data_IF_636378699961
#
_entry.id   IF_636378699961
#
_cell.length_a   1.000
_cell.length_b   1.000
_cell.length_c   1.000
_cell.angle_alpha   90.00
_cell.angle_beta   90.00
_cell.angle_gamma   90.00
#
_symmetry.space_group_name_H-M   'P 1'
#
loop_
_entity.id
_entity.type
_entity.pdbx_description
1 polymer ?
#
# COMPACT_ATOMS: atom_id res chain seq x y z
N UNK A 1 12.00 0.07 -23.30
CA UNK A 1 12.94 -0.23 -22.09
C UNK A 1 12.17 -0.03 -20.82
N UNK A 2 10.97 0.93 -20.75
CA UNK A 2 10.11 1.14 -19.38
C UNK A 2 9.54 -0.01 -19.78
N UNK A 3 8.60 -0.58 -20.71
CA UNK A 3 7.84 -1.57 -20.69
C UNK A 3 8.52 -2.95 -20.36
N UNK A 4 10.19 -2.88 -21.14
CA UNK A 4 10.29 -4.48 -21.00
C UNK A 4 10.61 -4.74 -19.32
N UNK A 5 11.56 -3.65 -18.74
CA UNK A 5 11.90 -3.53 -17.34
C UNK A 5 10.20 -3.88 -16.00
N UNK A 6 8.86 -3.36 -16.79
CA UNK A 6 7.77 -3.56 -16.17
C UNK A 6 7.82 -5.20 -16.24
N UNK A 7 7.58 -5.79 -18.05
CA UNK A 7 7.60 -7.29 -17.88
C UNK A 7 8.42 -8.14 -17.02
N UNK A 8 9.77 -7.72 -17.12
CA UNK A 8 10.66 -8.55 -16.25
C UNK A 8 10.35 -8.31 -14.65
N UNK A 9 10.05 -7.56 -14.48
CA UNK A 9 10.05 -7.02 -13.03
C UNK A 9 8.07 -8.14 -12.38
N UNK A 10 7.02 -7.82 -13.45
CA UNK A 10 5.64 -8.99 -13.48
C UNK A 10 6.32 -10.14 -13.66
N UNK A 11 7.20 -10.35 -14.70
CA UNK A 11 7.25 -12.25 -14.42
C UNK A 11 8.63 -12.83 -13.36
N UNK A 12 8.85 -11.88 -12.80
CA UNK A 12 9.63 -11.96 -11.64
C UNK A 12 9.06 -12.45 -10.08
N UNK A 13 8.00 -11.29 -10.18
CA UNK A 13 7.31 -11.73 -9.15
C UNK A 13 6.09 -12.69 -9.13
N UNK A 14 5.93 -12.59 -10.36
CA UNK A 14 4.77 -14.44 -10.72
C UNK A 14 5.78 -15.50 -10.11
N UNK A 15 6.85 -15.57 -10.76
CA UNK A 15 8.37 -16.86 -10.08
C UNK A 15 8.39 -16.61 -8.66
N UNK A 16 8.46 -15.31 -7.84
CA UNK A 16 8.70 -15.41 -6.68
C UNK A 16 7.50 -15.70 -5.46
N UNK A 17 6.37 -15.48 -6.01
CA UNK A 17 5.07 -15.22 -5.46
C UNK A 17 4.62 -16.87 -5.72
N UNK A 18 4.05 -17.61 -6.58
CA UNK A 18 3.73 -18.37 -7.57
C UNK A 18 2.54 -18.60 -6.50
N UNK A 19 2.58 -19.99 -6.72
CA UNK A 19 0.68 -20.30 -5.83
C UNK A 19 1.15 -20.20 -4.36
N UNK A 20 2.09 -19.63 -3.71
CA UNK A 20 2.94 -19.89 -2.32
C UNK A 20 1.88 -19.02 -1.64
N UNK A 21 1.26 -18.11 -1.91
CA UNK A 21 0.46 -16.77 -1.01
C UNK A 21 -0.59 -17.72 0.01
N UNK A 22 -1.02 -18.65 -0.48
CA UNK A 22 -1.99 -19.28 0.71
C UNK A 22 -1.19 -19.74 1.81
N UNK A 23 -0.13 -20.70 1.87
CA UNK A 23 0.90 -21.24 2.69
C UNK A 23 1.31 -20.28 3.86
N UNK A 24 1.90 -18.74 3.07
CA UNK A 24 2.51 -17.66 4.17
C UNK A 24 1.04 -17.02 5.21
N UNK A 25 -0.04 -16.92 3.95
CA UNK A 25 -1.08 -16.30 4.67
C UNK A 25 -1.38 -17.24 6.70
N UNK A 26 -1.07 -18.43 6.42
CA UNK A 26 -1.44 -20.03 7.25
C UNK A 26 -0.66 -19.05 8.19
N UNK A 27 0.66 -19.31 7.98
CA UNK A 27 2.08 -19.42 8.79
C UNK A 27 1.95 -17.64 9.12
N UNK A 28 1.21 -16.18 8.45
CA UNK A 28 1.18 -15.23 9.11
C UNK A 28 2.64 -14.63 8.40
N UNK A 29 3.63 -14.99 7.45
CA UNK A 29 4.85 -14.51 8.01
C UNK A 29 5.58 -14.45 5.94
N UNK A 30 5.98 -13.56 5.62
CA UNK A 30 6.60 -13.93 4.22
C UNK A 30 7.96 -14.42 4.37
N UNK A 31 8.60 -15.03 3.87
CA UNK A 31 9.93 -15.26 3.74
C UNK A 31 10.86 -14.17 3.01
N UNK A 32 11.64 -14.09 4.09
CA UNK A 32 12.75 -11.93 3.73
C UNK A 32 13.49 -12.47 2.51
N UNK A 33 13.91 -13.57 2.07
CA UNK A 33 14.24 -13.72 1.12
C UNK A 33 13.86 -13.01 0.23
N UNK A 34 12.35 -13.75 0.13
CA UNK A 34 11.51 -13.15 -1.10
C UNK A 34 11.44 -11.64 -1.19
N UNK A 35 11.19 -11.00 -0.30
CA UNK A 35 11.32 -9.77 -0.16
C UNK A 35 12.67 -9.03 -0.63
N UNK A 36 13.62 -9.28 0.05
CA UNK A 36 15.07 -8.66 -0.20
C UNK A 36 15.51 -8.83 -1.74
N UNK A 37 15.35 -10.07 -2.92
CA UNK A 37 15.14 -10.39 -3.94
C UNK A 37 13.98 -9.39 -4.75
N UNK A 38 12.76 -9.39 -4.31
CA UNK A 38 12.12 -8.56 -5.16
C UNK A 38 12.71 -6.82 -4.78
N UNK A 39 12.87 -6.58 -3.66
CA UNK A 39 14.09 -5.34 -3.57
C UNK A 39 14.88 -5.27 -4.24
N UNK A 40 15.92 -5.86 -4.36
CA UNK A 40 17.18 -6.06 -5.51
C UNK A 40 16.76 -5.87 -6.97
N UNK A 41 15.93 -6.36 -7.61
CA UNK A 41 15.14 -6.59 -8.62
C UNK A 41 13.73 -4.59 -8.91
N UNK A 42 14.46 -4.18 -7.74
CA UNK A 42 13.29 -2.93 -7.94
C UNK A 42 11.89 -2.90 -7.73
N UNK A 43 11.50 -4.11 -7.61
CA UNK A 43 10.12 -4.22 -7.79
C UNK A 43 9.26 -3.80 -6.53
N UNK A 44 9.44 -3.46 -5.88
CA UNK A 44 8.90 -3.04 -4.41
C UNK A 44 9.37 -1.44 -4.35
N UNK A 45 9.82 -0.99 -5.19
CA UNK A 45 9.86 0.62 -4.88
C UNK A 45 10.21 1.51 -6.56
N UNK A 46 9.39 0.51 -7.19
CA UNK A 46 9.20 0.55 -9.09
C UNK A 46 9.26 1.96 -9.69
N UNK A 47 9.00 3.11 -8.92
CA UNK A 47 9.01 4.16 -9.43
C UNK A 47 10.29 5.14 -8.87
N UNK A 48 11.18 4.16 -8.44
CA UNK A 48 12.52 4.78 -7.72
C UNK A 48 13.62 5.50 -9.46
N UNK A 49 14.17 6.63 -9.78
CA UNK A 49 14.72 6.97 -11.30
C UNK A 49 15.67 6.14 -10.52
N UNK A 50 16.62 5.46 -12.32
CA UNK A 50 17.40 4.82 -12.64
C UNK A 50 18.20 4.63 -12.19
N UNK A 51 18.96 5.96 -11.94
CA UNK A 51 20.09 6.67 -11.49
C UNK A 51 20.68 6.53 -9.81
N UNK A 52 19.38 5.86 -9.02
CA UNK A 52 19.37 5.57 -7.84
C UNK A 52 19.43 3.83 -7.55
N UNK A 53 19.59 3.56 -9.15
CA UNK A 53 19.32 1.43 -8.99
C UNK A 53 17.71 0.98 -9.41
N UNK A 54 16.94 2.36 -9.45
CA UNK A 54 15.41 1.58 -9.60
C UNK A 54 14.86 1.39 -10.73
N UNK A 55 13.57 0.99 -11.02
CA UNK A 55 13.27 0.92 -12.46
C UNK A 55 12.68 2.08 -13.20
N UNK A 56 12.09 2.98 -12.85
CA UNK A 56 11.80 4.31 -12.92
C UNK A 56 10.56 4.00 -13.68
N UNK A 57 9.45 3.28 -13.46
CA UNK A 57 8.99 3.35 -13.71
C UNK A 57 7.44 4.57 -13.83
N UNK A 58 6.43 4.58 -14.79
CA UNK A 58 5.61 5.76 -14.56
C UNK A 58 5.10 5.30 -13.60
N UNK A 59 4.25 6.22 -13.04
CA UNK A 59 2.71 5.81 -12.24
C UNK A 59 1.85 4.73 -12.64
N UNK A 60 1.72 5.17 -13.80
CA UNK A 60 0.59 3.95 -14.43
C UNK A 60 1.33 2.38 -14.46
N UNK A 61 2.79 1.90 -14.75
CA UNK A 61 3.48 1.06 -15.17
C UNK A 61 3.69 0.42 -14.14
N UNK A 62 3.60 1.13 -12.74
CA UNK A 62 3.85 0.66 -11.28
C UNK A 62 2.29 0.32 -10.96
N UNK A 63 1.55 1.14 -11.14
CA UNK A 63 0.10 0.77 -10.71
C UNK A 63 -0.12 -0.97 -11.26
N UNK A 64 -0.13 -0.96 -12.43
CA UNK A 64 0.27 -2.27 -13.09
C UNK A 64 0.86 -3.50 -12.44
N UNK A 65 2.14 -2.81 -12.22
CA UNK A 65 2.91 -4.03 -11.41
C UNK A 65 2.04 -4.24 -10.17
N UNK A 66 2.14 -3.26 -9.14
CA UNK A 66 1.10 -3.25 -8.51
C UNK A 66 -0.13 -4.24 -8.14
N UNK A 67 -0.94 -3.88 -9.11
CA UNK A 67 -2.07 -4.82 -9.37
C UNK A 67 -1.99 -6.34 -9.24
N UNK A 68 -0.85 -6.63 -10.29
CA UNK A 68 -0.12 -7.74 -10.56
C UNK A 68 0.04 -8.57 -8.75
N UNK A 69 0.91 -7.76 -8.53
CA UNK A 69 1.06 -8.09 -6.78
C UNK A 69 0.17 -8.25 -5.95
N UNK A 70 -0.91 -7.79 -6.32
CA UNK A 70 -2.23 -7.55 -4.92
C UNK A 70 -2.80 -8.63 -5.52
N UNK A 71 -3.24 -9.46 -6.82
CA UNK A 71 -3.94 -10.22 -7.46
C UNK A 71 -3.08 -11.35 -6.59
N UNK A 72 -1.69 -12.14 -6.77
CA UNK A 72 -1.13 -12.60 -6.08
C UNK A 72 -0.88 -12.64 -4.69
N UNK A 73 -0.56 -11.77 -4.10
CA UNK A 73 -0.65 -11.72 -2.79
C UNK A 73 -0.50 -10.24 -1.67
N UNK A 74 -1.67 -9.97 -1.38
CA UNK A 74 -2.31 -8.40 -0.92
C UNK A 74 -0.94 -8.58 0.27
N UNK A 75 -0.61 -9.30 1.02
CA UNK A 75 0.78 -9.28 1.68
C UNK A 75 1.81 -8.84 1.15
N UNK A 76 2.54 -9.44 0.27
CA UNK A 76 3.75 -8.95 -0.16
C UNK A 76 3.18 -7.06 -1.02
N UNK A 77 1.97 -6.73 -1.33
CA UNK A 77 1.67 -5.73 -1.94
C UNK A 77 1.74 -5.18 -0.85
N UNK A 78 1.12 -5.21 0.56
CA UNK A 78 1.91 -4.37 1.62
C UNK A 78 2.76 -3.81 1.93
N UNK A 79 3.82 -4.51 1.88
CA UNK A 79 5.46 -4.79 1.53
C UNK A 79 5.78 -3.79 0.71
N UNK A 80 5.01 -3.92 -0.63
CA UNK A 80 5.52 -3.38 -1.46
C UNK A 80 4.90 -1.85 -1.35
N UNK A 81 3.64 -1.31 -0.72
CA UNK A 81 3.26 -0.25 -0.34
C UNK A 81 4.10 0.49 0.45
N UNK A 82 4.40 -0.25 1.56
CA UNK A 82 5.42 0.21 2.76
C UNK A 82 6.81 0.58 2.03
N UNK A 83 7.37 -0.22 1.24
CA UNK A 83 8.74 -0.09 0.65
C UNK A 83 8.84 1.43 -0.36
N UNK A 84 7.56 1.81 -1.29
CA UNK A 84 7.57 2.67 -2.09
C UNK A 84 7.08 3.50 -1.61
N UNK A 85 6.08 3.70 -0.52
CA UNK A 85 5.72 5.06 0.49
C UNK A 85 7.07 5.40 1.42
N UNK A 86 8.10 4.82 1.38
CA UNK A 86 9.60 5.48 2.27
C UNK A 86 10.65 6.16 1.14
N UNK A 87 10.41 5.12 -0.28
CA UNK A 87 11.04 5.55 -1.17
C UNK A 87 10.56 6.68 -1.65
N UNK A 88 9.29 6.97 -2.09
CA UNK A 88 8.69 8.36 -2.35
C UNK A 88 8.98 9.66 -1.18
N UNK A 89 8.82 8.91 -0.04
CA UNK A 89 9.12 10.37 1.18
C UNK A 89 10.51 11.00 0.87
N UNK A 90 11.70 10.04 0.87
CA UNK A 90 12.96 10.25 0.37
C UNK A 90 12.81 10.96 -0.84
N UNK A 91 12.45 10.47 -2.00
CA UNK A 91 12.51 11.60 -3.10
C UNK A 91 12.30 12.83 -2.99
N UNK A 92 10.93 12.63 -2.11
CA UNK A 92 10.54 14.04 -2.07
C UNK A 92 11.04 14.95 -0.96
N UNK A 93 10.92 14.42 0.29
CA UNK A 93 11.45 15.75 1.34
C UNK A 93 13.33 15.87 1.82
N UNK A 94 13.68 14.20 1.28
CA UNK A 94 15.01 14.09 1.69
C UNK A 94 15.72 15.44 0.84
N UNK A 95 17.04 15.89 1.25
CA UNK A 95 18.00 16.74 0.37
C UNK A 95 18.77 15.85 -0.75
N UNK A 96 19.39 16.35 -1.76
CA UNK A 96 20.54 15.19 -2.84
C UNK A 96 21.26 14.42 -1.71
N UNK A 97 22.01 14.59 -0.60
CA UNK A 97 22.72 14.10 0.29
C UNK A 97 21.84 12.91 0.49
N UNK A 98 20.86 12.84 1.40
CA UNK A 98 20.09 11.79 1.30
C UNK A 98 19.58 11.18 0.77
N UNK A 99 18.99 11.18 -0.72
CA UNK A 99 18.27 10.55 -1.50
C UNK A 99 19.61 9.81 -1.94
N UNK A 100 20.89 10.26 -2.70
CA UNK A 100 21.85 9.40 -2.69
C UNK A 100 22.10 8.23 -1.95
N UNK A 101 22.19 8.36 -0.52
CA UNK A 101 22.44 7.75 0.79
C UNK A 101 21.28 6.80 0.85
N UNK A 102 20.37 6.99 0.70
CA UNK A 102 18.61 6.03 1.05
C UNK A 102 18.30 5.26 -0.31
N UNK A 103 17.73 5.96 -1.15
CA UNK A 103 17.00 5.16 -2.38
C UNK A 103 18.03 4.19 -2.58
N UNK A 104 19.45 3.99 -2.97
CA UNK A 104 20.25 2.74 -3.56
C UNK A 104 20.05 1.56 -2.39
N UNK A 105 19.98 1.94 -1.25
CA UNK A 105 19.72 0.90 -0.30
C UNK A 105 18.40 0.24 -0.25
N UNK A 106 17.72 1.19 -0.57
CA UNK A 106 15.96 0.36 -1.19
C UNK A 106 15.72 -0.41 -2.21
N UNK A 107 16.82 0.13 -3.53
CA UNK A 107 16.52 -1.17 -4.58
C UNK A 107 17.89 -1.83 -4.52
N UNK A 108 18.58 -1.71 -3.69
CA UNK A 108 19.49 -2.65 -3.48
C UNK A 108 18.89 -3.72 -2.14
N UNK A 109 17.98 -3.83 -1.85
CA UNK A 109 17.12 -4.96 -1.14
C UNK A 109 16.80 -4.48 0.40
N UNK A 110 17.32 -3.12 1.05
CA UNK A 110 16.81 -3.10 2.43
C UNK A 110 15.48 -2.55 1.96
N UNK A 111 14.99 -3.35 3.10
CA UNK A 111 13.38 -3.13 3.68
C UNK A 111 13.19 -2.20 3.97
N UNK A 112 12.07 -1.46 3.92
CA UNK A 112 11.55 0.02 4.84
C UNK A 112 10.08 -0.03 5.15
N UNK A 113 9.73 0.42 6.26
CA UNK A 113 8.39 0.73 6.67
C UNK A 113 8.24 1.95 7.06
N UNK A 114 6.89 2.04 7.17
CA UNK A 114 6.90 3.72 7.36
C UNK A 114 5.34 3.91 8.24
N UNK A 115 5.50 4.48 9.55
CA UNK A 115 4.86 4.76 10.62
C UNK A 115 4.46 5.96 10.50
N UNK A 116 2.96 5.66 10.70
CA UNK A 116 2.18 7.07 11.18
C UNK A 116 1.13 7.01 12.38
N UNK A 117 0.70 5.99 12.39
CA UNK A 117 -0.70 5.92 13.30
C UNK A 117 -0.19 5.55 14.91
N UNK A 118 -0.87 6.24 15.55
CA UNK A 118 -0.68 6.14 17.36
C UNK A 118 -1.78 5.24 17.78
N UNK A 119 -2.24 5.17 18.91
CA UNK A 119 -3.29 4.25 19.60
C UNK A 119 -4.49 4.74 19.47
N UNK A 120 -4.32 6.89 19.78
CA UNK A 120 -5.25 7.57 19.44
C UNK A 120 -5.47 8.88 18.16
N UNK A 121 -4.53 8.07 17.71
CA UNK A 121 -3.93 9.05 16.53
C UNK A 121 -4.05 8.16 15.00
N UNK A 122 -5.22 7.62 14.32
CA UNK A 122 -5.75 7.49 13.36
C UNK A 122 -6.04 7.67 12.05
N UNK A 123 -7.24 7.85 12.11
CA UNK A 123 -7.66 9.23 11.28
C UNK A 123 -7.33 10.38 11.57
N UNK A 124 -7.71 11.13 12.80
CA UNK A 124 -6.97 12.21 13.46
C UNK A 124 -5.24 12.07 13.69
N UNK A 125 -5.08 12.07 11.90
CA UNK A 125 -2.95 12.53 12.89
C UNK A 125 -3.04 13.50 13.41
N UNK A 126 -3.77 14.85 13.52
CA UNK A 126 -3.73 15.75 13.74
C UNK A 126 -3.25 16.00 15.85
N UNK A 127 -4.10 14.46 16.43
CA UNK A 127 -3.58 13.91 17.69
C UNK A 127 -2.39 13.49 17.45
N UNK A 128 -1.67 13.38 16.80
CA UNK A 128 -0.05 12.93 17.07
C UNK A 128 0.83 13.67 18.24
N UNK A 129 1.28 12.51 18.55
CA UNK A 129 1.91 12.46 20.21
C UNK A 129 3.55 11.93 20.04
N UNK A 130 4.02 11.32 19.29
CA UNK A 130 5.16 10.97 18.22
C UNK A 130 6.34 12.22 18.53
N UNK A 131 7.02 12.47 19.16
CA UNK A 131 8.47 13.54 18.79
C UNK A 131 9.16 13.61 18.39
N UNK A 132 9.91 14.34 17.42
CA UNK A 132 11.19 14.69 17.06
C UNK A 132 11.70 15.80 17.58
N UNK A 133 13.27 15.80 17.87
CA UNK A 133 13.86 17.12 18.68
C UNK A 133 15.26 16.75 18.71
N UNK A 134 15.64 18.47 18.37
CA UNK A 134 17.03 18.41 18.50
C UNK A 134 17.87 18.56 19.76
N UNK A 135 18.53 17.71 20.34
CA UNK A 135 19.18 17.53 21.58
C UNK A 135 20.63 17.57 21.24
N UNK A 136 21.90 18.09 22.22
CA UNK A 136 22.78 18.23 21.96
C UNK A 136 23.26 17.99 20.45
N UNK A 137 22.61 18.77 19.53
CA UNK A 137 22.74 18.77 17.82
C UNK A 137 22.86 17.54 17.20
N UNK A 138 21.93 16.20 17.96
CA UNK A 138 21.29 15.24 17.40
C UNK A 138 19.70 15.07 17.68
N UNK A 139 19.56 14.49 16.42
CA UNK A 139 17.65 13.99 16.20
C UNK A 139 17.23 12.74 17.85
N UNK A 140 16.46 13.31 18.58
CA UNK A 140 15.98 12.02 19.70
C UNK A 140 14.33 11.52 19.05
N UNK A 141 14.31 10.95 18.68
CA UNK A 141 12.56 10.47 18.76
C UNK A 141 12.17 9.49 19.77
N UNK A 142 11.03 10.00 20.16
CA UNK A 142 10.23 9.16 21.36
C UNK A 142 8.38 9.53 20.72
N UNK A 143 8.50 8.14 21.42
CA UNK A 143 6.72 7.78 20.86
C UNK A 143 6.32 6.04 20.96
N UNK A 144 4.99 6.52 20.50
CA UNK A 144 4.42 4.86 19.93
C UNK A 144 4.04 5.25 18.62
N UNK A 145 4.37 3.90 17.66
CA UNK A 145 3.49 4.02 16.59
C UNK A 145 3.14 2.04 16.46
N UNK A 146 1.50 2.48 15.49
CA UNK A 146 0.95 0.76 15.85
C UNK A 146 0.55 0.43 14.44
N UNK A 147 0.67 -0.61 14.53
CA UNK A 147 0.23 -0.94 13.11
C UNK A 147 1.14 -0.73 11.96
N UNK A 148 2.27 -0.67 12.12
CA UNK A 148 3.26 -0.15 10.78
C UNK A 148 3.45 -1.38 10.13
N UNK A 149 3.33 -1.31 8.91
CA UNK A 149 3.28 -2.34 7.89
C UNK A 149 4.80 -3.08 7.79
N UNK A 150 4.84 -4.02 7.43
CA UNK A 150 6.89 -4.69 6.98
C UNK A 150 7.46 -4.26 8.09
N UNK A 151 7.01 -3.67 9.49
CA UNK A 151 7.80 -3.42 10.50
C UNK A 151 8.56 -4.66 10.94
N UNK A 152 8.18 -5.76 10.84
CA UNK A 152 9.18 -7.10 11.42
C UNK A 152 10.01 -7.49 10.15
N UNK A 153 10.07 -7.09 8.86
CA UNK A 153 10.95 -6.63 8.13
C UNK A 153 11.92 -6.32 8.10
N UNK A 154 11.68 -4.78 8.21
CA UNK A 154 12.28 -3.67 7.46
C UNK A 154 13.41 -3.17 8.69
N UNK A 155 14.75 -3.03 7.57
CA UNK A 155 16.05 -2.17 8.28
C UNK A 155 15.83 -1.23 8.63
N UNK A 156 15.06 -0.31 8.08
CA UNK A 156 14.60 1.10 8.15
C UNK A 156 13.11 1.59 8.46
N UNK A 157 12.67 2.49 9.67
CA UNK A 157 11.51 3.11 9.33
C UNK A 157 11.32 4.44 9.54
N UNK A 158 10.85 4.81 8.62
CA UNK A 158 10.25 6.05 8.59
C UNK A 158 9.52 6.75 9.21
N UNK A 159 9.71 7.22 10.37
CA UNK A 159 9.07 7.77 11.70
C UNK A 159 8.27 9.29 11.29
N UNK A 160 6.97 9.41 11.16
CA UNK A 160 6.08 10.77 11.40
C UNK A 160 6.02 11.25 12.38
N UNK A 161 6.86 12.40 12.84
CA UNK A 161 6.63 12.59 14.63
C UNK A 161 6.29 14.10 14.62
N UNK A 162 5.72 14.66 15.67
CA UNK A 162 6.18 16.53 15.64
C UNK A 162 7.78 16.69 15.85
N UNK A 163 7.39 18.11 15.19
CA UNK A 163 8.69 18.50 14.96
C UNK A 163 8.89 20.52 15.45
N UNK A 164 9.37 20.76 16.43
CA UNK A 164 8.82 21.95 16.42
C UNK A 164 7.36 22.81 16.55
N UNK A 165 7.07 23.76 15.80
CA UNK A 165 5.66 24.01 15.57
C UNK A 165 4.98 23.02 14.37
N UNK A 166 5.79 22.25 13.45
CA UNK A 166 5.24 21.26 12.47
C UNK A 166 5.61 19.98 12.52
N UNK A 167 6.29 19.18 11.95
CA UNK A 167 6.23 17.99 11.87
C UNK A 167 7.52 17.68 10.59
N UNK A 168 8.15 16.27 11.26
CA UNK A 168 9.06 15.39 10.30
C UNK A 168 8.87 14.52 10.30
N UNK A 169 9.93 13.77 9.43
CA UNK A 169 10.28 12.01 9.28
C UNK A 169 11.71 11.98 9.19
N UNK A 170 11.93 11.17 10.26
CA UNK A 170 13.07 10.89 10.84
C UNK A 170 13.32 9.02 10.09
N UNK A 171 14.41 8.85 10.10
CA UNK A 171 15.38 7.59 9.11
C UNK A 171 15.61 7.12 10.52
N UNK A 172 15.10 5.90 10.87
CA UNK A 172 15.45 4.81 11.86
C UNK A 172 15.39 3.88 11.22
N UNK A 173 17.03 3.31 11.96
CA UNK A 173 17.77 1.84 11.56
C UNK A 173 17.01 0.94 12.65
N UNK A 174 16.40 0.22 12.41
CA UNK A 174 15.60 -0.73 13.07
C UNK A 174 15.99 -1.33 14.73
N UNK A 175 17.86 -1.75 14.56
CA UNK A 175 18.88 -1.73 15.16
C UNK A 175 19.24 -1.12 16.80
N UNK A 176 18.95 0.87 16.23
CA UNK A 176 19.10 1.75 17.34
C UNK A 176 18.41 1.75 18.92
N UNK A 177 19.48 1.30 19.18
CA UNK A 177 19.05 1.38 20.62
C UNK A 177 17.87 2.33 21.66
N UNK A 178 16.53 2.01 22.46
CA UNK A 178 15.31 2.54 22.42
C UNK A 178 13.94 1.86 21.05
N UNK A 179 14.15 1.42 20.15
CA UNK A 179 13.78 0.72 19.39
C UNK A 179 13.41 -0.88 19.80
N UNK A 180 11.99 -0.45 19.83
CA UNK A 180 11.20 -2.28 20.43
C UNK A 180 10.13 -2.04 19.27
N UNK A 181 10.06 -3.59 19.03
CA UNK A 181 9.03 -3.74 18.00
C UNK A 181 8.06 -5.21 18.67
N UNK A 182 6.89 -4.62 18.15
CA UNK A 182 5.71 -5.63 19.24
C UNK A 182 4.76 -6.03 17.88
N UNK A 183 5.10 -7.44 17.31
CA UNK A 183 4.39 -7.99 16.44
C UNK A 183 3.00 -8.27 16.62
N UNK A 184 1.95 -6.87 15.82
CA UNK A 184 0.51 -7.18 15.92
C UNK A 184 0.50 -8.73 15.74
N UNK A 185 -0.56 -9.52 16.86
CA UNK A 185 -1.04 -10.94 16.61
C UNK A 185 -1.84 -11.08 15.85
N UNK A 186 -2.01 -12.20 14.85
CA UNK A 186 -3.65 -12.48 14.06
C UNK A 186 -4.17 -11.53 13.80
N UNK A 187 -3.52 -10.72 12.62
CA UNK A 187 -4.78 -9.87 11.88
C UNK A 187 -5.46 -10.55 11.19
N UNK A 188 -6.72 -9.95 10.76
CA UNK A 188 -7.95 -10.59 10.12
C UNK A 188 -7.57 -10.57 8.67
N UNK A 189 -6.62 -9.13 7.81
CA UNK A 189 -6.00 -9.81 7.06
C UNK A 189 -4.77 -9.29 6.09
N UNK A 190 -4.08 -9.53 5.09
CA UNK A 190 -3.05 -9.09 5.05
C UNK A 190 -2.29 -10.08 6.10
N UNK A 191 -2.85 -11.09 6.66
CA UNK A 191 -1.80 -11.83 7.57
C UNK A 191 -0.16 -11.73 7.89
N UNK A 192 0.56 -11.97 6.97
CA UNK A 192 1.68 -11.76 6.38
C UNK A 192 2.54 -10.75 6.03
N UNK A 193 1.69 -9.44 6.23
CA UNK A 193 2.17 -7.97 6.10
C UNK A 193 3.49 -7.37 7.16
N UNK A 194 3.49 -8.48 7.89
CA UNK A 194 4.55 -8.18 8.75
C UNK A 194 4.42 -6.82 9.57
N UNK A 195 3.03 -7.02 10.18
CA UNK A 195 2.45 -5.80 11.35
C UNK A 195 3.05 -5.74 12.20
N UNK A 196 3.74 -4.45 12.96
CA UNK A 196 3.99 -4.41 14.46
C UNK A 196 3.64 -2.92 14.95
N UNK A 197 3.82 -3.40 16.33
CA UNK A 197 4.09 -1.78 16.85
C UNK A 197 5.24 -1.52 16.99
N UNK A 198 5.63 -0.01 17.29
CA UNK A 198 7.32 0.23 17.38
C UNK A 198 7.56 1.47 18.44
N UNK A 199 7.48 0.83 19.19
CA UNK A 199 8.09 2.46 20.51
C UNK A 199 9.57 2.52 20.63
N UNK A 200 9.52 4.05 20.62
CA UNK A 200 10.72 4.99 20.75
C UNK A 200 11.09 5.12 21.74
N UNK A 201 12.00 5.15 22.24
CA UNK A 201 12.29 5.07 23.57
C UNK A 201 13.79 6.23 24.10
N UNK A 202 13.78 7.97 23.34
CA UNK A 202 14.66 8.64 23.52
C UNK A 202 15.60 8.17 22.08
N UNK A 203 15.13 7.67 21.37
CA UNK A 203 16.13 7.13 20.15
C UNK A 203 16.88 8.17 19.50
N UNK A 204 18.41 8.39 19.63
CA UNK A 204 19.55 8.94 19.11
C UNK A 204 19.51 8.62 18.20
N UNK A 205 19.80 9.84 16.91
CA UNK A 205 20.09 9.39 15.48
C UNK A 205 20.89 10.89 15.29
N UNK A 206 21.82 10.50 14.60
CA UNK A 206 22.41 11.65 13.99
C UNK A 206 21.10 12.73 13.10
N UNK A 207 21.32 13.84 13.41
CA UNK A 207 20.35 15.44 12.48
C UNK A 207 20.17 15.30 11.02
N UNK A 208 20.77 14.53 10.77
CA UNK A 208 20.89 14.63 9.02
C UNK A 208 20.04 13.17 8.98
N UNK A 209 19.40 12.01 9.98
CA UNK A 209 18.65 11.35 9.86
C UNK A 209 16.77 12.09 9.89
N UNK A 210 16.47 13.06 9.80
CA UNK A 210 15.81 14.21 9.49
C UNK A 210 15.58 14.29 8.17
N UNK A 211 14.59 14.03 7.10
CA UNK A 211 14.57 14.29 6.12
C UNK A 211 14.58 15.97 5.89
N UNK A 212 14.85 16.81 4.85
CA UNK A 212 14.94 17.63 4.47
C UNK A 212 15.31 18.59 5.70
N UNK A 213 15.57 18.17 6.99
CA UNK A 213 15.67 19.29 8.11
C UNK A 213 14.53 19.00 9.12
N UNK A 214 13.19 18.65 8.06
CA UNK A 214 11.81 19.15 9.22
C UNK A 214 11.47 20.03 8.69
N UNK A 215 10.26 20.31 9.81
CA UNK A 215 9.94 21.78 10.01
C UNK A 215 8.15 21.72 9.03
N UNK A 216 7.84 20.83 7.99
CA UNK A 216 6.91 20.68 7.36
C UNK A 216 5.19 21.00 7.91
N UNK A 217 4.52 21.11 7.21
CA UNK A 217 3.05 21.26 7.92
C UNK A 217 2.75 20.17 7.54
N UNK A 218 2.06 19.65 9.18
CA UNK A 218 2.06 18.73 9.48
C UNK A 218 0.51 17.64 8.03
N UNK A 219 -0.18 18.41 7.56
CA UNK A 219 -0.82 17.69 6.37
C UNK A 219 -0.93 18.01 5.40
N UNK A 220 0.39 18.86 5.34
CA UNK A 220 1.00 18.71 3.47
C UNK A 220 1.70 17.40 3.36
N UNK A 221 2.59 17.19 4.93
CA UNK A 221 3.07 15.66 4.64
C UNK A 221 2.49 14.81 4.95
N UNK A 222 1.79 14.59 5.63
CA UNK A 222 0.66 13.73 5.53
C UNK A 222 0.33 13.21 4.06
N UNK A 223 -0.29 14.33 3.15
CA UNK A 223 -1.09 14.44 2.29
C UNK A 223 -0.31 14.06 1.00
N UNK A 224 1.11 14.41 1.25
CA UNK A 224 2.01 13.98 0.11
C UNK A 224 2.69 12.64 0.27
N UNK A 225 3.04 11.82 1.83
CA UNK A 225 2.89 10.50 1.83
C UNK A 225 2.06 9.68 1.01
N UNK A 226 0.64 9.74 2.08
CA UNK A 226 -0.39 8.83 1.45
C UNK A 226 -0.86 9.12 0.18
N UNK A 227 -0.62 10.36 -0.70
CA UNK A 227 -0.78 9.84 -2.33
C UNK A 227 0.07 8.43 -2.50
N UNK A 228 0.64 8.10 -2.43
CA UNK A 228 1.69 6.94 -2.76
C UNK A 228 1.10 5.50 -2.28
N UNK A 229 -0.20 5.71 -0.80
CA UNK A 229 -0.22 4.58 -0.11
C UNK A 229 -1.43 4.53 -1.01
N UNK A 230 -2.09 5.41 -1.16
CA UNK A 230 -3.57 5.48 -2.00
C UNK A 230 -3.54 5.02 -2.86
N UNK A 231 -2.81 5.08 -3.87
CA UNK A 231 -2.19 4.79 -5.39
C UNK A 231 -1.97 3.58 -5.52
N UNK A 232 -1.08 2.54 -4.36
CA UNK A 232 -0.96 1.40 -4.42
C UNK A 232 -2.09 -0.08 -3.94
N UNK A 233 -2.81 0.33 -2.88
CA UNK A 233 -4.53 0.35 -2.16
C UNK A 233 -5.10 0.41 -3.02
N UNK A 234 -5.19 1.45 -4.16
CA UNK A 234 -6.32 1.10 -5.28
C UNK A 234 -5.92 0.43 -6.14
N UNK A 235 -4.82 0.34 -7.08
CA UNK A 235 -4.55 -0.52 -7.51
C UNK A 235 -4.11 -1.75 -7.24
N UNK A 236 -3.61 -2.36 -5.59
CA UNK A 236 -3.65 -3.24 -5.45
C UNK A 236 -5.49 -4.13 -5.28
N UNK A 237 -6.25 -3.58 -5.00
CA UNK A 237 -7.75 -3.69 -4.93
C UNK A 237 -8.16 -3.98 -6.47
N UNK A 238 -7.17 -3.46 -7.63
CA UNK A 238 -7.55 -3.93 -9.61
C UNK A 238 -7.06 -5.20 -9.01
N UNK A 239 -6.52 -5.49 -8.61
CA UNK A 239 -5.66 -7.14 -8.61
C UNK A 239 -6.26 -7.88 -8.06
N UNK A 240 -6.99 -7.70 -6.65
CA UNK A 240 -7.93 -8.14 -6.29
C UNK A 240 -8.80 -9.08 -6.83
N UNK A 241 -9.84 -7.88 -7.72
CA UNK A 241 -10.93 -8.00 -8.56
C UNK A 241 -10.64 -8.82 -10.12
N UNK A 242 -9.48 -8.54 -10.48
CA UNK A 242 -8.67 -9.43 -11.56
C UNK A 242 -8.30 -10.76 -10.82
N UNK A 243 -8.12 -11.25 -9.68
CA UNK A 243 -8.27 -12.53 -9.65
C UNK A 243 -9.43 -13.04 -8.74
N UNK A 244 -10.60 -12.49 -8.21
CA UNK A 244 -11.58 -12.76 -7.84
C UNK A 244 -12.24 -13.37 -9.06
N UNK A 245 -12.39 -12.27 -10.44
CA UNK A 245 -13.23 -12.57 -11.21
C UNK A 245 -12.72 -13.93 -12.20
N UNK A 246 -11.31 -13.71 -12.65
CA UNK A 246 -10.74 -15.14 -13.00
C UNK A 246 -11.03 -16.14 -12.47
N UNK A 247 -10.90 -16.60 -11.04
CA UNK A 247 -11.13 -17.85 -10.35
C UNK A 247 -12.59 -18.42 -10.15
N UNK A 248 -13.39 -17.14 -10.09
CA UNK A 248 -14.81 -17.72 -10.20
C UNK A 248 -15.18 -17.74 -11.38
N UNK A 249 -14.64 -16.93 -12.88
CA UNK A 249 -15.50 -17.16 -14.24
C UNK A 249 -14.65 -18.79 -14.58
N UNK A 250 -13.55 -19.05 -13.65
CA UNK A 250 -12.72 -20.78 -13.80
C UNK A 250 -13.95 -21.75 -13.13
N UNK A 251 -14.18 -21.31 -12.10
CA UNK A 251 -14.59 -22.01 -11.30
C UNK A 251 -16.38 -23.03 -11.92
N UNK A 252 -17.22 -21.40 -12.29
CA UNK A 252 -18.61 -21.65 -12.54
C UNK A 252 -18.81 -21.98 -14.10
N UNK A 253 -17.67 -22.33 -14.82
CA UNK A 253 -17.39 -23.08 -16.27
C UNK A 253 -17.27 -24.36 -15.97
N UNK A 254 -16.25 -24.57 -14.97
CA UNK A 254 -15.99 -25.81 -14.84
C UNK A 254 -16.94 -26.78 -13.96
N UNK A 255 -17.69 -26.48 -13.10
CA UNK A 255 -18.82 -27.11 -12.06
C UNK A 255 -20.43 -27.27 -12.62
N UNK A 256 -20.96 -27.99 -12.71
CA UNK A 256 -22.19 -28.02 -13.44
C UNK A 256 -22.99 -28.67 -11.90
N UNK A 257 -24.29 -27.72 -11.72
CA UNK A 257 -25.46 -28.12 -11.11
C UNK A 257 -26.97 -28.31 -11.79
N UNK A 258 -27.82 -28.96 -11.07
CA UNK A 258 -29.28 -28.96 -11.81
C UNK A 258 -28.97 -29.59 -13.43
N UNK A 259 -27.84 -30.11 -13.80
CA UNK A 259 -28.30 -30.96 -15.49
C UNK A 259 -27.58 -29.43 -16.20
N UNK A 260 -26.51 -28.68 -15.70
CA UNK A 260 -26.33 -27.70 -16.55
C UNK A 260 -24.84 -26.91 -15.65
N UNK A 261 -23.95 -26.37 -16.06
CA UNK A 261 -22.72 -25.58 -16.11
C UNK A 261 -23.43 -24.35 -15.18
N UNK A 262 -22.34 -24.04 -14.34
CA UNK A 262 -22.97 -23.01 -13.44
C UNK A 262 -22.81 -21.82 -13.80
N UNK A 263 -22.29 -21.66 -15.11
CA UNK A 263 -21.90 -20.51 -16.10
C UNK A 263 -23.52 -20.15 -17.00
N UNK A 264 -24.42 -21.19 -17.00
CA UNK A 264 -25.30 -20.50 -17.91
C UNK A 264 -26.83 -20.72 -17.02
N UNK A 265 -26.99 -20.37 -15.74
CA UNK A 265 -27.89 -19.74 -14.74
C UNK A 265 -27.44 -18.09 -14.77
N UNK A 266 -28.64 -17.71 -14.60
CA UNK A 266 -29.10 -16.42 -14.79
C UNK A 266 -28.35 -15.59 -13.70
N UNK A 267 -29.01 -15.85 -12.27
CA UNK A 267 -28.23 -15.10 -11.40
C UNK A 267 -26.54 -15.38 -11.08
N UNK A 268 -25.65 -16.72 -11.50
CA UNK A 268 -24.40 -16.70 -11.54
C UNK A 268 -23.64 -15.83 -12.76
N UNK A 269 -24.53 -15.90 -14.05
CA UNK A 269 -23.86 -15.41 -15.30
C UNK A 269 -24.34 -13.14 -14.67
N UNK A 270 -25.38 -12.98 -13.72
CA UNK A 270 -25.43 -11.72 -12.60
C UNK A 270 -24.20 -11.56 -12.28
N UNK A 271 -24.05 -12.54 -11.26
CA UNK A 271 -23.00 -11.99 -10.23
C UNK A 271 -21.59 -11.82 -10.85
N UNK A 272 -21.25 -12.38 -12.51
CA UNK A 272 -20.02 -12.27 -13.14
C UNK A 272 -19.52 -10.93 -13.33
N UNK A 273 -21.16 -10.60 -14.26
CA UNK A 273 -21.00 -9.06 -15.00
C UNK A 273 -20.78 -7.95 -13.47
N UNK A 274 -21.02 -8.09 -12.66
CA UNK A 274 -21.39 -7.36 -11.62
C UNK A 274 -19.40 -7.48 -11.23
N UNK A 275 -18.82 -8.40 -11.43
CA UNK A 275 -17.39 -8.42 -10.79
C UNK A 275 -16.59 -7.98 -11.74
N UNK A 276 -17.21 -8.13 -13.17
CA UNK A 276 -16.52 -7.40 -13.96
C UNK A 276 -16.97 -5.71 -14.10
N UNK A 277 -17.99 -5.51 -14.12
CA UNK A 277 -18.37 -4.19 -14.10
C UNK A 277 -17.26 -3.12 -12.73
N UNK A 278 -17.14 -4.21 -11.82
CA UNK A 278 -16.61 -3.69 -10.52
C UNK A 278 -14.80 -3.92 -10.82
N UNK A 279 -14.17 -4.35 -11.22
CA UNK A 279 -13.17 -4.38 -11.99
C UNK A 279 -12.75 -3.58 -13.01
N UNK A 280 -13.66 -3.09 -13.67
CA UNK A 280 -13.33 -1.72 -15.52
C UNK A 280 -13.21 -0.64 -14.41
N UNK A 281 -14.45 -0.44 -13.67
CA UNK A 281 -14.92 0.60 -12.92
C UNK A 281 -13.48 1.30 -11.99
N UNK A 282 -12.84 0.25 -11.31
CA UNK A 282 -11.98 0.72 -10.42
C UNK A 282 -10.87 0.30 -11.61
N UNK A 283 -10.57 0.00 -11.92
CA UNK A 283 -9.33 0.28 -13.32
C UNK A 283 -9.10 1.71 -14.02
N UNK A 284 -10.41 2.03 -14.39
CA UNK A 284 -10.81 3.55 -14.90
C UNK A 284 -10.36 4.19 -14.27
N UNK A 285 -10.71 4.59 -12.91
CA UNK A 285 -10.53 5.50 -11.62
C UNK A 285 -8.85 5.25 -11.75
N UNK A 286 -8.09 4.31 -11.49
CA UNK A 286 -6.50 4.19 -11.19
C UNK A 286 -6.24 4.67 -12.24
N UNK A 287 -6.15 4.53 -13.71
CA UNK A 287 -5.64 5.05 -14.72
C UNK A 287 -5.91 6.72 -14.81
N UNK A 288 -7.05 7.00 -14.38
CA UNK A 288 -7.39 8.24 -14.47
C UNK A 288 -6.24 9.57 -13.27
N UNK A 289 -5.59 8.64 -12.46
CA UNK A 289 -5.13 8.70 -11.37
C UNK A 289 -3.87 8.54 -11.35
N UNK A 290 -3.76 7.70 -12.54
CA UNK A 290 -1.99 7.57 -12.26
C UNK A 290 -1.63 8.79 -13.75
N UNK A 291 -2.44 8.71 -14.84
CA UNK A 291 -2.18 9.87 -15.59
C UNK A 291 -1.92 11.43 -15.23
N UNK A 292 -2.77 11.45 -14.09
CA UNK A 292 -2.82 13.10 -13.20
C UNK A 292 -1.45 13.37 -12.59
N UNK A 293 -1.29 11.89 -11.86
CA UNK A 293 -0.07 11.57 -11.33
C UNK A 293 1.63 12.09 -12.13
N UNK A 294 1.42 11.25 -13.19
CA UNK A 294 2.88 11.37 -14.32
C UNK A 294 2.59 12.71 -14.92
N UNK A 295 1.41 13.64 -15.21
CA UNK A 295 1.51 14.58 -15.76
C UNK A 295 1.44 16.18 -14.95
N UNK A 296 1.66 15.54 -13.20
CA UNK A 296 1.55 16.69 -12.32
C UNK A 296 0.21 17.53 -12.35
N UNK A 297 -0.86 17.00 -12.74
CA UNK A 297 -2.33 17.60 -12.63
C UNK A 297 -2.68 18.13 -11.28
N UNK A 298 -3.07 19.39 -10.86
CA UNK A 298 -3.60 19.58 -9.78
C UNK A 298 -4.76 19.02 -9.08
N UNK A 299 -5.21 18.29 -10.17
CA UNK A 299 -6.44 18.00 -9.66
C UNK A 299 -5.84 16.04 -9.09
N UNK A 300 -4.61 15.67 -8.93
CA UNK A 300 -4.20 14.79 -8.55
C UNK A 300 -4.83 14.12 -6.90
N UNK A 301 -4.44 14.82 -6.21
CA UNK A 301 -5.36 14.55 -4.78
C UNK A 301 -6.65 13.85 -4.83
N UNK A 302 -7.44 14.42 -5.46
CA UNK A 302 -8.70 14.38 -5.70
C UNK A 302 -9.16 13.19 -6.27
N UNK A 303 -7.85 12.55 -7.59
CA UNK A 303 -8.46 11.57 -8.13
C UNK A 303 -7.87 10.05 -7.62
N UNK A 304 -6.46 10.67 -7.05
CA UNK A 304 -6.35 9.58 -5.88
C UNK A 304 -7.22 9.21 -4.99
N UNK A 305 -7.55 10.08 -3.99
CA UNK A 305 -8.52 9.64 -3.42
C UNK A 305 -10.00 9.36 -4.07
N UNK A 306 -10.51 9.71 -5.05
CA UNK A 306 -11.27 8.88 -5.59
C UNK A 306 -10.86 7.45 -6.49
N UNK A 307 -10.29 7.62 -6.86
CA UNK A 307 -9.54 6.10 -7.12
C UNK A 307 -9.25 5.41 -6.37
N UNK A 308 -8.84 5.37 -5.00
CA UNK A 308 -8.50 4.20 -3.78
C UNK A 308 -10.09 4.26 -3.07
N UNK A 309 -11.43 5.38 -2.97
CA UNK A 309 -12.41 4.99 -2.81
C UNK A 309 -13.19 4.27 -3.29
N UNK A 310 -13.49 3.93 -4.66
CA UNK A 310 -13.64 3.55 -5.79
C UNK A 310 -13.19 2.07 -5.50
N UNK A 311 -11.98 1.70 -5.84
CA UNK A 311 -11.32 0.70 -5.38
C UNK A 311 -11.99 -0.11 -4.60
N UNK A 312 -11.32 0.30 -3.45
CA UNK A 312 -11.39 -0.66 -2.11
C UNK A 312 -12.41 -1.49 -1.88
N UNK A 313 -13.85 -0.29 -2.31
CA UNK A 313 -15.30 -0.38 -2.04
C UNK A 313 -16.01 -1.61 -3.22
N UNK A 314 -15.64 -1.27 -4.57
CA UNK A 314 -15.53 -2.20 -5.28
C UNK A 314 -14.59 -3.79 -4.84
N UNK A 315 -13.46 -3.67 -4.72
CA UNK A 315 -12.75 -5.26 -4.35
C UNK A 315 -13.44 -5.82 -3.12
N UNK A 316 -14.06 -5.00 -2.13
CA UNK A 316 -15.30 -5.54 -0.70
C UNK A 316 -15.90 -6.23 -1.29
N UNK A 317 -16.80 -5.49 -1.91
CA UNK A 317 -18.04 -6.42 -2.80
C UNK A 317 -17.50 -7.62 -3.48
N UNK A 318 -16.71 -6.98 -4.88
CA UNK A 318 -16.36 -8.24 -5.67
C UNK A 318 -15.84 -9.78 -5.26
N UNK A 319 -15.23 -9.67 -3.89
CA UNK A 319 -14.37 -10.41 -3.03
C UNK A 319 -15.46 -11.21 -2.43
N UNK A 320 -16.53 -11.04 -1.45
CA UNK A 320 -17.87 -11.22 -1.10
C UNK A 320 -18.55 -11.94 -2.44
N UNK A 321 -18.97 -11.42 -3.24
CA UNK A 321 -19.58 -11.90 -4.52
C UNK A 321 -18.87 -13.07 -5.39
N UNK A 322 -17.35 -12.72 -5.18
CA UNK A 322 -16.26 -14.59 -5.39
C UNK A 322 -16.32 -15.92 -4.38
N UNK A 323 -16.72 -15.41 -2.89
CA UNK A 323 -16.66 -16.18 -1.94
C UNK A 323 -18.09 -17.38 -1.92
N UNK A 324 -18.96 -16.11 -2.38
CA UNK A 324 -20.64 -17.10 -2.87
C UNK A 324 -21.04 -17.34 -3.70
N UNK A 325 -20.14 -17.28 -5.24
CA UNK A 325 -20.09 -18.07 -6.22
C UNK A 325 -19.14 -19.32 -5.96
N UNK A 326 -18.19 -19.44 -5.10
CA UNK A 326 -17.27 -20.46 -4.84
C UNK A 326 -18.04 -20.95 -3.83
N UNK A 327 -18.85 -20.99 -3.19
CA UNK A 327 -19.73 -21.58 -2.00
C UNK A 327 -18.41 -22.33 -1.53
N UNK A 328 -18.81 -23.64 -0.90
CA UNK A 328 -18.08 -24.20 0.11
C UNK A 328 -16.37 -24.56 -0.26
N UNK A 329 -16.40 -24.72 -1.54
CA UNK A 329 -14.53 -23.85 -1.93
C UNK A 329 -13.71 -22.45 -1.69
N UNK A 330 -14.25 -21.77 -1.37
CA UNK A 330 -14.14 -20.65 -0.59
C UNK A 330 -13.93 -20.80 0.97
N UNK A 331 -15.01 -21.77 1.59
CA UNK A 331 -14.98 -21.63 2.80
C UNK A 331 -13.96 -21.80 3.72
N UNK A 332 -13.08 -21.91 3.51
CA UNK A 332 -11.35 -22.82 4.31
C UNK A 332 -10.36 -21.29 3.53
N UNK A 333 -9.76 -21.48 4.99
CA UNK A 333 -8.14 -20.65 5.30
C UNK A 333 -7.22 -21.31 3.92
N UNK A 334 -6.63 -20.65 3.11
CA UNK A 334 -5.19 -20.90 2.31
C UNK A 334 -6.48 -20.81 0.73
N UNK A 335 -7.85 -20.53 0.71
CA UNK A 335 -8.43 -20.35 -0.24
C UNK A 335 -8.37 -18.92 -1.27
N UNK A 336 -8.06 -18.87 -2.10
CA UNK A 336 -7.17 -17.31 -3.27
C UNK A 336 -8.32 -16.02 -2.78
N UNK A 337 -9.70 -16.58 -3.14
CA UNK A 337 -11.44 -15.90 -2.48
C UNK A 337 -11.47 -15.78 -1.27
N UNK A 338 -11.23 -16.81 -0.26
CA UNK A 338 -11.18 -16.66 1.20
C UNK A 338 -10.30 -15.05 1.82
N UNK A 339 -9.32 -15.44 1.70
CA UNK A 339 -8.05 -14.28 1.46
C UNK A 339 -8.31 -13.19 0.64
N UNK A 340 -8.57 -13.00 -0.25
CA UNK A 340 -9.25 -11.59 -1.03
C UNK A 340 -10.13 -11.43 0.00
N UNK A 341 -11.15 -11.63 0.34
CA UNK A 341 -12.56 -11.01 0.85
C UNK A 341 -11.65 -10.93 2.36
N UNK A 342 -10.98 -11.38 3.39
CA UNK A 342 -10.00 -10.48 4.57
C UNK A 342 -9.39 -9.33 3.78
N UNK A 343 -8.55 -9.84 2.79
CA UNK A 343 -7.36 -8.54 2.69
C UNK A 343 -8.20 -7.73 1.63
N UNK A 344 -9.45 -7.16 1.21
CA UNK A 344 -10.01 -6.37 0.36
C UNK A 344 -10.80 -5.71 2.07
N UNK A 345 -11.37 -5.80 2.85
CA UNK A 345 -11.82 -5.45 3.95
C UNK A 345 -10.68 -4.22 4.86
N UNK A 346 -9.65 -4.71 4.23
CA UNK A 346 -8.59 -3.58 5.13
C UNK A 346 -8.36 -2.60 4.18
N UNK A 347 -8.50 -2.82 2.73
CA UNK A 347 -8.50 -2.09 2.08
C UNK A 347 -9.31 -0.58 2.06
N UNK A 348 -10.86 -0.94 2.93
CA UNK A 348 -11.21 0.27 3.36
C UNK A 348 -11.26 1.14 4.28
N UNK A 349 -10.58 0.39 5.22
CA UNK A 349 -9.61 1.49 6.21
C UNK A 349 -8.31 1.72 6.36
N UNK A 350 -7.54 1.05 5.54
CA UNK A 350 -6.11 1.36 5.72
C UNK A 350 -5.79 2.66 4.64
N UNK A 351 -4.77 3.36 4.91
CA UNK A 351 -4.55 4.78 3.81
C UNK A 351 -5.75 5.74 3.96
N UNK A 352 -6.34 5.76 5.02
CA UNK A 352 -7.63 6.53 5.42
C UNK A 352 -8.41 6.34 4.96
N UNK A 353 -9.53 5.95 6.12
CA UNK A 353 -11.03 4.86 6.09
C UNK A 353 -11.61 5.77 4.84
N UNK A 354 -12.71 4.62 4.51
CA UNK A 354 -13.85 5.44 3.55
C UNK A 354 -14.32 6.18 3.51
N UNK A 355 -14.82 6.82 4.98
CA UNK A 355 -15.12 8.27 5.45
C UNK A 355 -14.47 9.05 5.50
N UNK A 356 -12.82 9.34 5.94
CA UNK A 356 -11.57 10.12 5.50
C UNK A 356 -11.85 10.30 3.87
N UNK A 357 -12.00 9.14 2.99
CA UNK A 357 -11.93 9.55 1.73
C UNK A 357 -13.32 10.49 1.35
N UNK A 358 -14.21 10.40 1.70
CA UNK A 358 -15.60 11.11 1.40
C UNK A 358 -15.48 12.30 2.35
N UNK A 359 -15.01 12.45 3.23
CA UNK A 359 -14.65 14.01 3.66
C UNK A 359 -13.84 14.85 2.37
N UNK A 360 -12.97 14.07 2.40
CA UNK A 360 -11.63 14.96 0.97
C UNK A 360 -12.80 15.25 -0.04
N UNK A 361 -13.17 14.29 -0.58
CA UNK A 361 -13.94 14.45 -1.99
C UNK A 361 -15.10 15.44 -1.67
N UNK A 362 -15.91 15.70 -1.00
CA UNK A 362 -16.78 16.35 -0.77
C UNK A 362 -16.51 17.83 -0.35
N UNK A 363 -15.16 18.25 -0.01
CA UNK A 363 -14.36 19.29 0.07
C UNK A 363 -14.12 19.60 -0.99
N UNK A 364 -13.23 18.75 -2.10
CA UNK A 364 -13.21 19.00 -3.27
C UNK A 364 -14.12 19.49 -4.27
N UNK A 365 -15.51 18.55 -4.10
CA UNK A 365 -16.30 19.23 -4.84
C UNK A 365 -17.21 20.41 -4.29
N UNK A 366 -17.25 20.66 -3.23
CA UNK A 366 -17.94 22.20 -2.61
C UNK A 366 -16.77 23.23 -3.28
N UNK A 367 -15.71 22.90 -3.10
CA UNK A 367 -14.54 23.97 -3.49
C UNK A 367 -14.60 24.30 -5.50
N UNK A 368 -15.05 23.25 -6.09
CA UNK A 368 -15.10 23.24 -7.18
C UNK A 368 -16.26 23.83 -7.74
N UNK A 369 -17.79 23.81 -7.23
CA UNK A 369 -18.77 24.58 -7.57
C UNK A 369 -18.73 26.16 -7.52
N UNK A 370 -18.26 26.45 -6.30
CA UNK A 370 -18.43 27.64 -5.85
C UNK A 370 -17.06 28.15 -7.05
N UNK A 371 -16.24 27.81 -7.07
CA UNK A 371 -15.29 28.31 -8.86
C UNK A 371 -16.07 28.54 -10.07
N UNK A 372 -16.80 27.80 -10.20
CA UNK A 372 -17.82 28.00 -11.33
C UNK A 372 -18.94 29.44 -11.85
N UNK A 373 -19.09 29.28 -10.52
CA UNK A 373 -19.86 31.13 -10.29
C UNK A 373 -19.24 32.35 -10.12
N UNK A 374 -17.73 32.21 -9.84
CA UNK A 374 -17.14 33.51 -9.98
C UNK A 374 -15.95 33.59 -11.18
#
# INVERSE_FOLDING_TARGET
>A
MAGERRTTARDLTSTLIGDRAGGWDLAGELPVAVLRELGRQGALCAQVPVEFGGLGLSSADNGELTAHTGGLCSSVRSVQTSQGMAAWSIGRFGDPGQRRHYLPRLTGGQLAAVAFSEADAGSDLGAMTTRIEIVDGEAVVTGEKVWTTAATYADLILVVGRFGSGAAVAVVPRDRPGVRLTRVPHPSGCRAAGHADVRLDAVRLPASAILGGGGHDLSMLVTAMLLYGRMSVAWGCVGILRECLRVSATHVRARSQFGTELARHQLVSRHLAELLVAEQVASRACEHASRCWDDGDPGLVAAVVLAKQVSSRNAARGAATAVQLLASRAAHDGSPVARAYRDAKLMEIIEGTTEICQLILADHALATVGRADA
#
